data_IF_789908065410
#
_entry.id   IF_789908065410
#
_cell.length_a   1.000
_cell.length_b   1.000
_cell.length_c   1.000
_cell.angle_alpha   90.00
_cell.angle_beta   90.00
_cell.angle_gamma   90.00
#
_symmetry.space_group_name_H-M   'P 1'
#
loop_
_entity.id
_entity.type
_entity.pdbx_description
1 polymer ?
#
# COMPACT_ATOMS: atom_id res chain seq x y z
N UNK A 1 22.79 8.72 -0.60
CA UNK A 1 21.59 8.92 -1.36
C UNK A 1 21.61 8.46 -2.49
N UNK A 2 20.98 7.32 -2.96
CA UNK A 2 20.74 6.91 -4.72
C UNK A 2 19.81 7.75 -5.29
N UNK A 3 19.82 7.94 -6.54
CA UNK A 3 18.48 8.74 -7.78
C UNK A 3 17.14 7.95 -7.24
N UNK A 4 16.82 6.44 -6.46
CA UNK A 4 15.55 6.23 -6.20
C UNK A 4 15.03 6.40 -4.61
N UNK A 5 15.90 7.21 -4.04
CA UNK A 5 15.81 7.90 -2.64
C UNK A 5 14.17 8.18 -2.22
N UNK A 6 14.07 9.56 -3.21
CA UNK A 6 13.18 10.49 -3.13
C UNK A 6 11.91 9.43 -3.89
N UNK A 7 12.21 8.95 -4.53
CA UNK A 7 10.93 8.23 -5.12
C UNK A 7 9.84 7.06 -4.50
N UNK A 8 11.10 6.42 -3.83
CA UNK A 8 10.98 5.55 -2.86
C UNK A 8 10.08 5.95 -1.99
N UNK A 9 10.36 7.32 -0.75
CA UNK A 9 10.21 7.63 0.19
C UNK A 9 8.64 8.70 -0.17
N UNK A 10 8.52 8.76 -1.34
CA UNK A 10 7.04 9.41 -2.14
C UNK A 10 6.01 8.04 -1.86
N UNK A 11 6.65 6.99 -2.39
CA UNK A 11 5.64 6.07 -2.80
C UNK A 11 5.36 5.19 -1.49
N UNK A 12 6.25 5.42 -0.60
CA UNK A 12 5.77 4.30 0.78
C UNK A 12 4.89 5.49 1.84
N UNK A 13 4.95 6.51 1.51
CA UNK A 13 4.05 7.27 1.92
C UNK A 13 2.43 7.28 1.16
N UNK A 14 2.57 7.43 0.10
CA UNK A 14 1.49 6.86 -0.76
C UNK A 14 0.72 5.68 -0.14
N UNK A 15 1.29 4.88 -0.16
CA UNK A 15 1.04 3.23 0.14
C UNK A 15 0.37 3.47 1.54
N UNK A 16 1.14 3.95 2.43
CA UNK A 16 0.55 4.30 4.17
C UNK A 16 -0.57 5.04 4.54
N UNK A 17 -0.86 6.37 3.34
CA UNK A 17 -1.93 6.93 2.99
C UNK A 17 -3.40 5.81 2.50
N UNK A 18 -2.97 4.95 1.55
CA UNK A 18 -3.78 4.32 1.27
C UNK A 18 -4.43 3.12 2.32
N UNK A 19 -3.71 2.39 2.83
CA UNK A 19 -3.43 1.87 3.94
C UNK A 19 -4.49 2.06 5.35
N UNK A 20 -3.80 3.53 5.55
CA UNK A 20 -5.26 4.20 6.49
C UNK A 20 -6.34 4.29 6.05
N UNK A 21 -6.86 4.60 5.01
CA UNK A 21 -7.45 4.95 4.14
C UNK A 21 -8.70 4.01 3.87
N UNK A 22 -8.30 2.85 3.65
CA UNK A 22 -8.77 1.15 3.71
C UNK A 22 -9.47 0.96 5.05
N UNK A 23 -8.45 1.30 6.65
CA UNK A 23 -8.52 0.85 8.30
C UNK A 23 -9.86 1.54 8.29
N UNK A 24 -9.99 3.36 7.58
CA UNK A 24 -11.11 3.46 7.98
C UNK A 24 -12.57 3.17 7.71
N UNK A 25 -12.70 2.85 6.27
CA UNK A 25 -13.74 2.44 5.61
C UNK A 25 -14.18 1.14 6.15
N UNK A 26 -13.25 0.30 6.80
CA UNK A 26 -13.53 -1.21 7.49
C UNK A 26 -14.08 -0.65 8.51
N UNK A 27 -13.70 0.06 9.36
CA UNK A 27 -14.38 0.42 10.71
C UNK A 27 -15.39 1.43 10.54
N UNK A 28 -15.93 2.06 9.39
CA UNK A 28 -16.93 2.40 8.95
C UNK A 28 -17.55 1.53 8.59
N UNK A 29 -17.89 0.25 7.51
CA UNK A 29 -18.74 -0.59 7.51
C UNK A 29 -19.12 -1.10 8.31
N UNK A 30 -17.84 -1.42 9.76
CA UNK A 30 -18.15 -2.81 10.92
C UNK A 30 -19.08 -1.60 11.71
N UNK A 31 -18.96 -0.26 11.82
CA UNK A 31 -19.82 0.56 12.40
C UNK A 31 -21.62 0.37 12.03
N UNK A 32 -21.28 0.77 10.85
CA UNK A 32 -22.74 1.06 10.11
C UNK A 32 -23.93 -0.89 10.24
N UNK A 33 -22.68 -1.72 9.88
CA UNK A 33 -23.36 -3.01 10.32
C UNK A 33 -23.89 -3.18 11.94
N UNK A 34 -22.81 -2.55 12.66
CA UNK A 34 -23.61 -2.30 14.53
C UNK A 34 -24.60 -2.01 14.57
N UNK A 35 -24.58 -0.53 13.86
CA UNK A 35 -25.98 0.01 14.09
C UNK A 35 -27.20 -0.26 13.53
N UNK A 36 -27.14 -1.03 12.12
CA UNK A 36 -28.16 -1.58 11.14
C UNK A 36 -28.74 -3.04 12.42
N UNK A 37 -27.47 -3.71 13.02
CA UNK A 37 -28.30 -4.55 14.07
C UNK A 37 -28.88 -4.34 14.87
N UNK A 38 -28.15 -3.26 15.55
CA UNK A 38 -29.33 -3.02 17.24
C UNK A 38 -30.46 -2.03 16.58
N UNK A 39 -30.68 -1.45 15.09
CA UNK A 39 -32.00 -0.89 14.94
C UNK A 39 -32.66 -2.41 14.44
N UNK A 40 -32.06 -3.24 13.85
CA UNK A 40 -33.50 -4.32 13.72
C UNK A 40 -33.79 -5.22 14.91
N UNK A 41 -32.58 -5.29 15.88
CA UNK A 41 -33.20 -5.54 17.32
C UNK A 41 -34.52 -4.62 17.73
N UNK A 42 -34.49 -3.45 18.05
CA UNK A 42 -35.38 -2.59 18.24
C UNK A 42 -36.41 -2.74 17.33
N UNK A 43 -36.16 -3.05 16.29
CA UNK A 43 -37.45 -3.23 15.13
C UNK A 43 -38.47 -4.91 15.90
N UNK A 44 -37.69 -5.37 16.37
CA UNK A 44 -38.43 -6.96 16.96
C UNK A 44 -38.42 -6.26 17.96
N UNK A 45 -38.48 -5.68 19.23
CA UNK A 45 -38.82 -5.49 20.22
C UNK A 45 -40.36 -4.85 19.87
N UNK A 46 -39.86 -3.67 19.66
CA UNK A 46 -41.30 -2.89 19.29
C UNK A 46 -42.63 -3.54 18.39
N UNK A 47 -41.64 -4.40 17.21
CA UNK A 47 -43.25 -5.65 16.73
C UNK A 47 -43.54 -6.43 17.76
N UNK A 48 -43.07 -7.22 19.11
CA UNK A 48 -42.94 -7.43 20.21
C UNK A 48 -44.15 -7.03 20.77
N UNK A 49 -44.01 -5.77 21.32
CA UNK A 49 -44.83 -4.84 22.11
C UNK A 49 -45.95 -4.40 21.65
N UNK A 50 -46.36 -4.28 19.85
CA UNK A 50 -47.39 -3.97 19.41
C UNK A 50 -47.85 -4.85 20.00
N UNK A 51 -48.02 -6.26 19.51
CA UNK A 51 -48.68 -7.83 19.46
C UNK A 51 -49.87 -7.81 20.77
N UNK A 52 -48.89 -7.06 22.06
CA UNK A 52 -49.93 -7.13 23.29
C UNK A 52 -50.37 -5.76 23.44
N UNK A 53 -50.11 -4.63 22.89
CA UNK A 53 -51.11 -3.48 22.84
C UNK A 53 -51.12 -2.88 21.99
N UNK A 54 -52.12 -2.71 20.44
CA UNK A 54 -52.78 -1.97 19.53
C UNK A 54 -52.34 -0.78 19.30
N UNK A 55 -51.19 0.23 19.96
CA UNK A 55 -50.76 1.58 19.57
C UNK A 55 -49.73 1.22 18.31
N UNK A 56 -50.65 1.33 17.07
CA UNK A 56 -49.67 1.50 15.52
C UNK A 56 -49.15 3.05 15.38
N UNK A 57 -48.10 3.58 15.56
CA UNK A 57 -47.67 5.08 15.21
C UNK A 57 -47.05 4.33 13.67
N UNK A 58 -47.90 4.59 13.24
CA UNK A 58 -47.42 4.42 11.31
C UNK A 58 -46.12 5.72 11.21
N UNK A 59 -46.33 6.38 12.09
CA UNK A 59 -45.36 7.69 11.32
C UNK A 59 -43.68 7.08 12.22
N UNK A 60 -43.80 6.32 13.27
CA UNK A 60 -42.53 5.60 13.88
C UNK A 60 -42.38 4.58 12.69
N UNK A 61 -43.03 3.99 12.47
CA UNK A 61 -42.63 3.00 11.36
C UNK A 61 -42.27 3.04 9.94
N UNK A 62 -42.68 4.23 9.37
CA UNK A 62 -42.00 4.86 8.05
C UNK A 62 -41.05 5.32 8.44
N UNK A 63 -40.35 6.63 9.95
CA UNK A 63 -39.25 6.78 10.16
C UNK A 63 -38.50 5.42 10.21
N UNK A 64 -38.52 4.30 11.27
CA UNK A 64 -37.74 3.16 10.74
C UNK A 64 -37.31 2.62 9.30
N UNK A 65 -38.36 2.53 8.58
CA UNK A 65 -37.94 2.53 7.20
C UNK A 65 -36.98 3.20 6.22
N UNK A 66 -37.05 4.64 6.61
CA UNK A 66 -36.16 5.38 6.31
C UNK A 66 -35.00 5.33 7.04
N UNK A 67 -34.76 5.03 8.22
CA UNK A 67 -33.44 5.08 9.28
C UNK A 67 -32.82 3.24 8.25
N UNK A 68 -33.53 2.96 8.38
CA UNK A 68 -32.76 1.51 7.64
C UNK A 68 -31.88 1.49 6.16
N UNK A 69 -33.08 2.09 5.54
CA UNK A 69 -32.84 1.90 3.91
C UNK A 69 -31.39 3.00 3.42
N UNK A 70 -31.38 4.50 4.91
CA UNK A 70 -30.48 5.04 4.78
C UNK A 70 -28.93 4.42 5.49
N UNK A 71 -29.04 3.27 6.32
CA UNK A 71 -27.96 2.86 6.82
C UNK A 71 -27.62 1.66 5.81
N UNK A 72 -28.41 1.33 5.20
CA UNK A 72 -28.25 -0.08 4.17
C UNK A 72 -27.64 1.07 2.80
N UNK A 73 -27.86 2.17 2.73
CA UNK A 73 -27.40 2.86 1.56
C UNK A 73 -25.71 3.68 1.87
N UNK A 74 -25.62 3.78 3.32
CA UNK A 74 -24.33 4.42 3.83
C UNK A 74 -23.27 3.48 3.72
N UNK A 75 -23.93 2.20 3.54
CA UNK A 75 -22.91 0.56 4.16
C UNK A 75 -22.44 0.38 2.89
N UNK A 76 -23.25 0.61 1.65
CA UNK A 76 -23.25 0.57 0.09
C UNK A 76 -22.23 1.23 -0.72
N UNK A 77 -22.38 2.37 -0.04
CA UNK A 77 -21.44 3.41 -0.55
C UNK A 77 -19.63 3.26 0.18
N UNK A 78 -20.24 3.03 1.33
CA UNK A 78 -18.60 2.63 2.11
C UNK A 78 -18.36 1.60 2.06
N UNK A 79 -18.92 0.28 1.11
CA UNK A 79 -18.05 -0.60 0.04
C UNK A 79 -17.76 -0.23 -1.28
N UNK A 80 -18.47 0.39 -1.87
CA UNK A 80 -17.84 0.92 -3.04
C UNK A 80 -16.19 2.00 -2.64
N UNK A 81 -16.46 2.28 -1.91
CA UNK A 81 -15.42 3.35 -1.65
C UNK A 81 -13.83 2.43 -1.11
N UNK A 82 -14.24 1.53 -0.39
CA UNK A 82 -13.62 0.35 0.02
C UNK A 82 -13.20 -0.39 -1.08
N UNK A 83 -13.69 -1.15 -2.20
CA UNK A 83 -13.32 -1.56 -3.59
C UNK A 83 -12.50 -0.35 -4.14
N UNK A 84 -12.65 0.39 -4.46
CA UNK A 84 -11.98 1.55 -5.08
C UNK A 84 -10.32 1.37 -3.95
N UNK A 85 -10.54 2.06 -2.92
CA UNK A 85 -8.93 1.88 -2.31
C UNK A 85 -8.06 0.95 -2.28
N UNK A 86 -9.07 -0.50 -2.18
CA UNK A 86 -8.24 -1.73 -2.96
C UNK A 86 -7.41 -1.81 -3.93
N UNK A 87 -8.72 -0.92 -5.05
CA UNK A 87 -7.87 -0.96 -6.34
C UNK A 87 -6.41 -0.09 -6.53
N UNK A 88 -6.73 1.08 -5.86
CA UNK A 88 -5.90 2.25 -5.56
C UNK A 88 -4.24 1.48 -4.88
N UNK A 89 -4.81 0.78 -3.56
CA UNK A 89 -3.63 -0.16 -2.96
C UNK A 89 -2.99 -0.94 -4.36
N UNK A 90 -3.57 -1.93 -4.60
CA UNK A 90 -2.43 -2.72 -5.98
C UNK A 90 -1.88 -1.66 -6.53
N UNK A 91 -2.20 -0.79 -7.24
CA UNK A 91 -1.48 0.24 -7.90
C UNK A 91 0.03 1.04 -7.78
N UNK A 92 -0.52 1.26 -6.16
CA UNK A 92 0.74 2.04 -5.14
C UNK A 92 1.62 0.96 -4.99
N UNK A 93 1.40 -0.11 -4.34
CA UNK A 93 2.16 -1.18 -4.49
C UNK A 93 2.67 -2.07 -5.47
N UNK A 94 2.29 -2.07 -6.65
CA UNK A 94 2.55 -2.15 -7.92
C UNK A 94 3.99 -1.13 -8.07
N UNK A 95 3.77 -0.24 -8.31
CA UNK A 95 4.42 1.15 -8.48
C UNK A 95 5.75 0.93 -7.79
N UNK A 96 5.55 1.18 -6.40
CA UNK A 96 6.36 0.90 -5.46
C UNK A 96 7.55 -0.08 -5.59
N UNK A 97 6.98 -1.12 -5.90
CA UNK A 97 7.74 -2.57 -5.86
C UNK A 97 8.75 -2.57 -7.43
N UNK A 98 7.89 -1.27 -8.70
CA UNK A 98 8.85 -1.46 -9.51
C UNK A 98 10.12 -0.49 -9.14
N UNK A 99 9.79 0.42 -8.69
CA UNK A 99 11.27 1.31 -8.17
C UNK A 99 12.04 0.61 -7.76
N UNK A 100 11.76 -0.13 -6.62
CA UNK A 100 12.21 -1.37 -5.85
C UNK A 100 13.33 -1.72 -6.44
N UNK A 101 12.87 -2.91 -7.37
CA UNK A 101 13.58 -3.56 -8.59
C UNK A 101 14.06 -2.47 -9.23
N UNK A 102 13.85 -1.28 -9.99
CA UNK A 102 15.08 -0.23 -10.18
C UNK A 102 16.46 0.16 -9.26
N UNK A 103 15.67 0.30 -8.35
CA UNK A 103 16.37 0.45 -7.40
C UNK A 103 17.70 -0.50 -6.80
N UNK A 104 17.39 -1.61 -6.90
CA UNK A 104 18.05 -2.70 -6.61
C UNK A 104 19.17 -2.87 -8.51
N UNK A 105 18.60 -3.42 -9.43
CA UNK A 105 19.25 -3.41 -10.60
C UNK A 105 20.33 -2.17 -10.71
N UNK A 106 20.56 -0.35 -9.74
CA UNK A 106 21.33 0.37 -10.08
C UNK A 106 21.97 0.45 -9.17
N UNK A 107 21.92 -0.69 -7.81
CA UNK A 107 23.19 -1.14 -7.20
C UNK A 107 24.03 -2.11 -7.48
N UNK A 108 23.27 -2.91 -8.40
CA UNK A 108 23.63 -4.44 -8.52
C UNK A 108 25.05 -3.60 -9.74
N UNK A 109 24.26 -2.67 -10.51
CA UNK A 109 25.21 -2.40 -11.65
C UNK A 109 26.37 -1.59 -11.12
N UNK A 110 25.83 -0.13 -10.00
CA UNK A 110 26.87 0.56 -9.46
C UNK A 110 28.07 -0.29 -9.04
N UNK A 111 28.06 -1.04 -7.67
CA UNK A 111 28.59 -2.14 -7.73
C UNK A 111 29.68 -3.03 -8.71
N UNK A 112 29.27 -3.69 -9.87
CA UNK A 112 29.85 -4.01 -11.10
C UNK A 112 30.78 -3.07 -11.45
N UNK A 113 30.60 -1.99 -11.51
CA UNK A 113 31.08 -0.63 -12.24
C UNK A 113 32.52 -0.74 -11.44
N UNK A 114 32.26 -0.29 -9.80
CA UNK A 114 33.55 -0.58 -9.09
C UNK A 114 33.69 -1.53 -8.80
N UNK A 115 33.90 -2.78 -9.16
CA UNK A 115 34.47 -3.71 -9.00
C UNK A 115 35.37 -3.92 -9.98
N UNK A 116 34.54 -3.44 -11.55
CA UNK A 116 35.69 -3.45 -12.74
C UNK A 116 36.64 -2.26 -12.75
N UNK A 117 36.38 -1.38 -12.30
CA UNK A 117 37.50 -0.04 -11.78
C UNK A 117 38.50 -0.34 -10.85
N UNK A 118 38.26 -1.70 -10.04
CA UNK A 118 39.25 -1.79 -9.20
C UNK A 118 39.99 -3.06 -9.92
N UNK A 119 39.70 -3.96 -10.77
CA UNK A 119 40.17 -5.01 -11.22
C UNK A 119 41.08 -4.17 -12.35
N UNK A 120 41.10 -3.23 -13.22
CA UNK A 120 41.34 -2.12 -14.07
C UNK A 120 42.31 -1.72 -13.59
N UNK A 121 42.72 -1.08 -12.16
CA UNK A 121 43.85 -0.26 -11.65
C UNK A 121 44.99 -1.89 -11.14
N UNK A 122 43.98 -2.45 -10.70
CA UNK A 122 45.43 -3.88 -10.32
C UNK A 122 45.86 -4.81 -11.59
N UNK A 123 45.28 -4.36 -12.81
CA UNK A 123 45.61 -4.70 -13.81
C UNK A 123 46.83 -3.84 -14.79
N UNK A 124 46.48 -2.40 -14.39
CA UNK A 124 47.44 -1.54 -15.16
C UNK A 124 48.55 -1.31 -14.14
N UNK A 125 48.57 -2.11 -12.82
CA UNK A 125 49.78 -1.71 -11.89
C UNK A 125 50.99 -3.31 -12.29
N UNK A 126 49.93 -3.92 -12.72
CA UNK A 126 50.87 -5.77 -13.03
C UNK A 126 51.58 -5.19 -14.49
N UNK A 127 50.94 -4.68 -15.28
CA UNK A 127 51.22 -4.65 -16.62
C UNK A 127 52.66 -3.86 -16.45
N UNK A 128 52.06 -2.51 -15.68
CA UNK A 128 53.38 -1.53 -15.44
C UNK A 128 54.75 -2.09 -15.02
N UNK A 129 54.43 -2.82 -14.36
CA UNK A 129 55.52 -3.97 -13.18
C UNK A 129 56.01 -4.95 -14.20
N UNK A 130 55.58 -5.74 -14.98
CA UNK A 130 55.95 -6.61 -16.43
C UNK A 130 56.94 -5.63 -17.46
N UNK A 131 56.18 -4.34 -17.33
CA UNK A 131 56.89 -3.55 -18.37
C UNK A 131 58.50 -3.13 -17.73
N UNK A 132 58.56 -2.54 -16.69
CA UNK A 132 59.77 -2.23 -15.76
C UNK A 132 60.57 -3.61 -15.58
N UNK A 133 59.86 -5.04 -15.37
CA UNK A 133 61.04 -5.86 -15.72
C UNK A 133 61.40 -6.32 -16.57
N UNK A 134 60.44 -6.31 -17.68
CA UNK A 134 61.41 -6.71 -19.29
C UNK A 134 62.53 -5.34 -19.54
N UNK A 135 62.61 -4.70 -19.28
CA UNK A 135 63.63 -3.45 -19.92
C UNK A 135 64.77 -3.66 -18.63
N UNK A 136 64.47 -4.10 -17.62
CA UNK A 136 65.61 -4.75 -16.92
C UNK A 136 66.26 -5.76 -17.16
N UNK A 137 65.54 -6.61 -17.54
CA UNK A 137 65.96 -8.14 -18.53
C UNK A 137 67.26 -7.57 -19.36
N UNK A 138 66.73 -6.61 -20.59
CA UNK A 138 67.42 -6.34 -21.68
C UNK A 138 68.48 -5.06 -21.53
N UNK A 139 68.66 -4.90 -19.98
CA UNK A 139 69.74 -4.04 -19.70
C UNK A 139 70.90 -4.96 -19.37
N UNK A 140 70.32 -6.15 -18.95
CA UNK A 140 71.44 -6.57 -17.90
C UNK A 140 72.32 -8.00 -18.85
N UNK A 141 71.28 -8.38 -20.20
CA UNK A 141 71.62 -9.43 -21.04
C UNK A 141 72.76 -8.55 -21.68
#
# INVERSE_FOLDING_TARGET
MTPFDTALRVQRREVDAVKVSISVEIETITTLNSQAHAHDLRMREERALAAIVPIASDAWRLRMKAERARLDHQAQLANVRLTSLRAQAVEAYGTMRAIEGAAGRFKDEAERVAAGAEQSMIDDIAAAKLVIARRNAERSA
#
